data_IF_686471668243
#
_entry.id   IF_686471668243
#
_cell.length_a   1.000
_cell.length_b   1.000
_cell.length_c   1.000
_cell.angle_alpha   90.00
_cell.angle_beta   90.00
_cell.angle_gamma   90.00
#
_symmetry.space_group_name_H-M   'P 1'
#
loop_
_entity.id
_entity.type
_entity.pdbx_description
1 polymer ?
#
# COMPACT_ATOMS: atom_id res chain seq x y z
N UNK A 1 65.31 9.72 41.53
CA UNK A 1 66.09 10.20 40.39
C UNK A 1 66.36 9.33 39.15
N UNK A 2 65.10 8.65 38.62
CA UNK A 2 65.34 8.01 37.17
C UNK A 2 65.94 8.85 36.02
N UNK A 3 67.39 8.24 35.66
CA UNK A 3 68.23 8.27 35.16
C UNK A 3 67.57 8.51 33.54
N UNK A 4 68.57 9.74 33.03
CA UNK A 4 67.56 9.72 31.43
C UNK A 4 68.29 9.03 30.51
N UNK A 5 68.85 8.03 30.97
CA UNK A 5 69.35 6.56 30.27
C UNK A 5 68.45 5.52 30.15
N UNK A 6 67.86 5.16 31.53
CA UNK A 6 67.09 4.33 31.98
C UNK A 6 65.55 4.57 31.33
N UNK A 7 65.06 6.38 31.17
CA UNK A 7 63.71 6.65 30.87
C UNK A 7 63.55 5.86 29.23
N UNK A 8 64.71 6.52 28.47
CA UNK A 8 65.05 5.80 27.04
C UNK A 8 65.18 4.57 26.63
N UNK A 9 65.48 3.88 27.71
CA UNK A 9 65.47 2.09 27.43
C UNK A 9 64.00 1.82 27.90
N UNK A 10 63.61 2.59 28.78
CA UNK A 10 62.27 1.93 29.23
C UNK A 10 61.19 2.20 28.10
N UNK A 11 61.10 3.38 27.37
CA UNK A 11 60.17 3.65 26.19
C UNK A 11 60.93 2.94 25.02
N UNK A 12 62.07 3.17 25.05
CA UNK A 12 62.08 1.91 23.22
C UNK A 12 61.56 0.41 23.72
N UNK A 13 62.22 -0.16 24.88
CA UNK A 13 61.14 -1.44 25.20
C UNK A 13 59.44 -1.08 24.81
N UNK A 14 59.01 -0.53 25.39
CA UNK A 14 57.33 -0.22 24.87
C UNK A 14 57.17 0.27 23.34
N UNK A 15 58.15 1.00 23.01
CA UNK A 15 57.66 1.08 21.31
C UNK A 15 58.07 -0.46 20.87
N UNK A 16 59.14 -1.06 21.01
CA UNK A 16 59.12 -2.44 20.33
C UNK A 16 57.92 -3.47 20.95
N UNK A 17 57.63 -3.30 22.09
CA UNK A 17 55.80 -4.23 22.16
C UNK A 17 54.92 -3.96 21.95
N UNK A 18 54.96 -3.05 20.82
CA UNK A 18 53.73 -2.93 19.60
C UNK A 18 53.58 -3.95 18.88
N UNK A 19 52.80 -4.56 18.56
CA UNK A 19 53.21 -5.34 17.14
C UNK A 19 53.02 -4.68 16.40
N UNK A 20 53.94 -4.87 15.38
CA UNK A 20 53.33 -4.25 14.04
C UNK A 20 52.12 -4.75 12.97
N UNK A 21 51.52 -4.77 13.83
CA UNK A 21 49.89 -5.59 13.02
C UNK A 21 48.73 -4.72 13.56
N UNK A 22 48.83 -3.59 14.60
CA UNK A 22 48.06 -2.75 14.91
C UNK A 22 47.89 -1.23 14.29
N UNK A 23 48.85 -1.23 13.34
CA UNK A 23 48.71 0.11 12.43
C UNK A 23 48.02 0.09 11.80
N UNK A 24 46.58 0.79 12.53
CA UNK A 24 45.43 1.15 11.95
C UNK A 24 45.45 1.19 10.45
N UNK A 25 46.17 0.86 9.97
CA UNK A 25 46.30 0.36 8.22
C UNK A 25 45.03 0.79 7.47
N UNK A 26 44.35 2.15 7.40
CA UNK A 26 43.37 2.57 6.02
C UNK A 26 42.71 1.69 6.22
N UNK A 27 41.61 1.81 7.15
CA UNK A 27 39.97 0.88 7.43
C UNK A 27 39.85 1.43 5.68
N UNK A 28 39.91 0.08 5.16
CA UNK A 28 39.52 0.01 3.77
C UNK A 28 37.90 0.10 3.59
N UNK A 29 37.39 1.51 3.23
CA UNK A 29 35.96 1.33 3.46
C UNK A 29 35.28 1.24 2.11
N UNK A 30 35.96 0.58 1.26
CA UNK A 30 35.57 0.02 -0.19
C UNK A 30 34.34 -1.73 0.36
N UNK A 31 34.83 -2.57 1.11
CA UNK A 31 33.48 -3.16 1.41
C UNK A 31 32.53 -2.99 2.20
N UNK A 32 32.56 -1.93 2.82
CA UNK A 32 31.45 -0.97 3.56
C UNK A 32 30.32 -0.03 2.58
N UNK A 33 31.10 0.55 0.96
CA UNK A 33 30.51 1.15 1.02
C UNK A 33 29.80 0.10 -0.34
N UNK A 34 29.97 -1.08 -0.66
CA UNK A 34 30.12 -1.85 -1.56
C UNK A 34 28.50 -2.89 -0.88
N UNK A 35 28.55 -2.86 0.49
CA UNK A 35 27.73 -3.23 0.96
C UNK A 35 26.48 -2.04 1.32
N UNK A 36 26.47 -1.00 1.16
CA UNK A 36 25.67 0.41 1.47
C UNK A 36 25.48 0.37 -0.15
N UNK A 37 26.06 -0.31 -1.27
CA UNK A 37 25.39 -0.05 -2.42
C UNK A 37 23.92 -1.11 -2.79
N UNK A 38 24.89 -2.57 -2.40
CA UNK A 38 23.36 -3.05 -2.34
C UNK A 38 22.97 -2.82 -1.78
N UNK A 39 22.63 -2.47 -0.49
CA UNK A 39 21.71 -2.37 0.35
C UNK A 39 20.75 -2.03 0.01
N UNK A 40 21.20 -0.39 -0.79
CA UNK A 40 20.11 0.88 -1.20
C UNK A 40 19.72 0.37 -2.85
N UNK A 41 20.49 -0.59 -3.28
CA UNK A 41 19.68 -1.23 -4.71
C UNK A 41 18.74 -2.31 -4.20
N UNK A 42 18.89 -2.61 -2.94
CA UNK A 42 17.56 -3.99 -2.40
C UNK A 42 16.92 -3.19 -2.19
N UNK A 43 17.24 -1.91 -1.23
CA UNK A 43 16.18 -0.96 -0.65
C UNK A 43 14.86 -0.18 -2.10
N UNK A 44 15.48 0.56 -2.97
CA UNK A 44 15.30 1.09 -4.25
C UNK A 44 14.32 -0.55 -4.79
N UNK A 45 14.55 -1.78 -5.09
CA UNK A 45 14.06 -2.60 -5.49
C UNK A 45 12.68 -3.10 -4.73
N UNK A 46 12.61 -2.75 -3.34
CA UNK A 46 11.54 -3.45 -2.62
C UNK A 46 10.77 -2.26 -2.75
N UNK A 47 11.32 -0.80 -2.63
CA UNK A 47 10.40 0.55 -2.24
C UNK A 47 9.73 0.31 -4.20
N UNK A 48 10.76 -0.31 -5.23
CA UNK A 48 9.83 -0.23 -6.52
C UNK A 48 8.53 -0.79 -6.50
N UNK A 49 8.51 -2.30 -5.60
CA UNK A 49 7.65 -3.29 -5.65
C UNK A 49 6.65 -2.39 -4.68
N UNK A 50 6.62 -1.60 -3.70
CA UNK A 50 5.61 -0.95 -3.27
C UNK A 50 5.04 -0.42 -4.53
N UNK A 51 3.70 -1.12 -4.64
CA UNK A 51 2.78 -1.02 -5.70
C UNK A 51 2.47 0.82 -6.26
N UNK A 52 3.30 1.32 -7.10
CA UNK A 52 2.54 2.94 -7.41
C UNK A 52 0.85 2.29 -7.03
N UNK A 53 -0.19 2.70 -6.12
CA UNK A 53 -1.34 2.99 -6.17
C UNK A 53 -1.35 3.96 -7.19
N UNK A 54 -2.35 3.18 -8.31
CA UNK A 54 -2.04 4.74 -9.70
C UNK A 54 -3.39 5.74 -8.79
N UNK A 55 -3.28 6.13 -7.46
CA UNK A 55 -3.96 7.11 -7.19
C UNK A 55 -3.65 8.12 -8.02
N UNK A 56 -4.03 7.91 -9.43
CA UNK A 56 -4.53 9.06 -10.11
C UNK A 56 -5.65 9.95 -9.20
N UNK A 57 -4.43 11.17 -9.41
CA UNK A 57 -5.66 12.28 -8.29
C UNK A 57 -6.08 12.05 -7.66
N UNK A 58 -6.44 11.25 -6.36
CA UNK A 58 -7.08 10.59 -5.64
C UNK A 58 -6.18 11.50 -4.12
N UNK A 59 -6.38 12.57 -3.83
CA UNK A 59 -6.07 13.15 -2.85
C UNK A 59 -6.64 12.34 -1.61
N UNK A 60 -6.16 11.60 -0.90
CA UNK A 60 -6.78 10.85 0.22
C UNK A 60 -7.39 11.94 1.14
N UNK A 61 -8.82 11.78 1.25
CA UNK A 61 -9.26 13.21 1.99
C UNK A 61 -8.88 13.30 3.64
N UNK A 62 -8.64 14.04 4.28
CA UNK A 62 -8.90 13.96 5.41
C UNK A 62 -10.05 13.38 6.45
N UNK A 63 -10.28 12.60 7.15
CA UNK A 63 -11.53 11.75 7.60
C UNK A 63 -11.21 11.93 8.60
N UNK A 64 -11.76 12.90 9.32
CA UNK A 64 -12.33 13.26 11.21
C UNK A 64 -12.51 12.14 11.72
N UNK A 65 -12.92 10.73 10.99
CA UNK A 65 -13.43 9.64 11.90
C UNK A 65 -12.31 9.11 11.74
N UNK A 66 -11.83 8.90 12.84
CA UNK A 66 -10.54 7.95 13.27
C UNK A 66 -11.29 6.46 13.63
N UNK A 67 -12.16 6.27 12.80
CA UNK A 67 -12.33 5.02 12.36
C UNK A 67 -10.97 3.96 12.17
N UNK A 68 -9.54 3.35 12.36
CA UNK A 68 -8.95 2.26 11.84
C UNK A 68 -9.49 1.98 10.35
N UNK A 69 -9.56 2.06 9.25
CA UNK A 69 -9.39 1.17 8.83
C UNK A 69 -8.76 -0.54 8.78
N UNK A 70 -9.33 -1.52 9.06
CA UNK A 70 -8.73 -2.26 9.14
C UNK A 70 -8.09 -2.94 8.69
N UNK A 71 -6.91 -3.48 8.41
CA UNK A 71 -6.15 -3.87 7.28
C UNK A 71 -6.50 -4.92 6.36
N UNK A 72 -7.55 -5.13 6.66
CA UNK A 72 -8.03 -6.53 6.55
C UNK A 72 -9.42 -6.72 5.88
N UNK A 73 -9.90 -5.22 5.62
CA UNK A 73 -11.10 -5.10 4.80
C UNK A 73 -10.71 -5.21 3.12
N UNK A 74 -12.17 -5.71 2.46
CA UNK A 74 -11.76 -5.66 1.31
C UNK A 74 -12.24 -4.38 0.84
N UNK A 75 -11.36 -3.93 -0.13
CA UNK A 75 -11.67 -2.56 -0.24
C UNK A 75 -11.90 -2.12 -1.74
N UNK A 76 -12.76 -1.16 -1.96
CA UNK A 76 -13.72 -0.97 -3.22
C UNK A 76 -13.43 0.52 -3.64
N UNK A 77 -12.71 1.22 -4.55
CA UNK A 77 -12.14 2.43 -4.94
C UNK A 77 -13.41 3.12 -6.04
N UNK A 78 -14.19 4.11 -5.81
CA UNK A 78 -14.71 4.42 -7.41
C UNK A 78 -14.03 5.82 -7.49
N UNK A 79 -13.72 5.97 -8.07
CA UNK A 79 -12.84 7.03 -8.89
C UNK A 79 -13.79 7.36 -9.95
N UNK A 80 -13.02 8.54 -10.66
CA UNK A 80 -14.20 9.57 -11.34
C UNK A 80 -14.02 9.03 -13.04
N UNK A 81 -13.04 8.21 -13.37
CA UNK A 81 -12.79 7.53 -14.45
C UNK A 81 -12.38 6.11 -14.35
N UNK A 82 -12.65 5.30 -13.11
CA UNK A 82 -12.39 3.89 -12.78
C UNK A 82 -12.55 3.21 -11.57
N UNK A 83 -13.20 2.17 -11.64
CA UNK A 83 -13.03 0.98 -10.17
C UNK A 83 -12.46 0.51 -9.84
N UNK A 84 -11.07 0.69 -8.71
CA UNK A 84 -10.26 0.05 -8.27
C UNK A 84 -10.77 -1.17 -7.09
N UNK A 85 -10.26 -2.38 -7.58
CA UNK A 85 -10.62 -3.34 -5.90
C UNK A 85 -9.09 -3.74 -6.06
N UNK A 86 -8.96 -3.67 -4.24
CA UNK A 86 -7.52 -3.13 -4.12
C UNK A 86 -6.07 -2.22 -4.03
N UNK A 87 -6.76 -1.57 -4.89
CA UNK A 87 -5.64 -0.33 -5.53
C UNK A 87 -5.96 -0.67 -6.95
N UNK A 88 -6.39 -1.92 -7.48
CA UNK A 88 -6.09 -2.20 -8.70
C UNK A 88 -7.21 -2.12 -9.52
N UNK A 89 -7.51 -1.65 -10.83
CA UNK A 89 -8.18 -0.68 -11.75
C UNK A 89 -9.07 -1.94 -12.16
N UNK A 90 -10.11 -2.30 -12.34
CA UNK A 90 -10.59 -3.37 -12.37
C UNK A 90 -11.76 -3.24 -13.90
N UNK A 91 -11.83 -1.88 -13.40
CA UNK A 91 -13.81 -1.42 -15.10
C UNK A 91 -13.35 -0.21 -15.06
N UNK A 92 -13.18 0.67 -16.11
CA UNK A 92 -13.43 2.07 -16.68
C UNK A 92 -15.00 2.97 -16.04
N UNK A 93 -14.58 3.82 -16.14
CA UNK A 93 -16.17 4.55 -15.59
C UNK A 93 -16.01 5.57 -16.62
N UNK A 94 -17.17 6.01 -17.84
CA UNK A 94 -17.25 6.52 -18.70
C UNK A 94 -18.80 7.85 -18.27
N UNK A 95 -18.15 8.87 -18.23
CA UNK A 95 -19.23 9.88 -18.26
C UNK A 95 -20.32 9.37 -17.11
N UNK A 96 -19.45 8.77 -16.11
CA UNK A 96 -20.12 8.89 -14.64
C UNK A 96 -21.10 6.73 -14.40
N UNK A 97 -20.90 6.52 -15.94
CA UNK A 97 -21.10 5.21 -15.71
C UNK A 97 -20.03 3.99 -16.50
N UNK A 98 -20.55 2.89 -16.07
CA UNK A 98 -20.22 1.63 -16.89
C UNK A 98 -20.41 1.43 -17.95
N UNK A 99 -19.41 0.76 -18.65
CA UNK A 99 -20.01 0.20 -20.15
C UNK A 99 -20.73 -0.71 -20.42
N UNK A 100 -22.29 -0.62 -21.23
CA UNK A 100 -22.83 -1.07 -21.18
C UNK A 100 -22.41 -2.59 -21.75
N UNK A 101 -21.87 -3.47 -22.33
CA UNK A 101 -20.73 -4.24 -22.61
C UNK A 101 -20.44 -5.16 -20.99
N UNK A 102 -20.53 -4.30 -20.12
CA UNK A 102 -19.84 -5.29 -18.76
C UNK A 102 -21.12 -5.09 -17.60
N UNK A 103 -21.97 -4.53 -18.06
CA UNK A 103 -23.35 -5.22 -17.47
C UNK A 103 -24.44 -6.38 -18.38
N UNK A 104 -25.26 -6.84 -17.11
CA UNK A 104 -25.86 -8.56 -17.21
C UNK A 104 -26.98 -8.03 -18.34
N UNK A 105 -27.26 -6.76 -18.22
CA UNK A 105 -28.60 -6.27 -19.43
C UNK A 105 -28.72 -5.48 -20.14
N UNK A 106 -27.39 -5.00 -20.67
CA UNK A 106 -26.47 -3.78 -21.29
C UNK A 106 -26.78 -2.56 -20.58
N UNK A 107 -27.37 -1.68 -21.82
CA UNK A 107 -27.36 -0.33 -21.19
C UNK A 107 -28.58 -0.21 -19.79
N UNK A 108 -29.36 -0.75 -19.66
CA UNK A 108 -30.71 -0.50 -18.88
C UNK A 108 -29.99 -1.86 -17.72
N UNK A 109 -28.72 -3.09 -17.99
CA UNK A 109 -28.66 -3.44 -16.59
C UNK A 109 -28.04 -2.56 -15.54
N UNK A 110 -28.23 -3.54 -14.40
CA UNK A 110 -27.59 -2.74 -12.90
C UNK A 110 -26.98 -3.74 -12.33
N UNK A 111 -26.36 -5.02 -12.86
CA UNK A 111 -25.31 -6.00 -12.39
C UNK A 111 -24.26 -6.22 -13.51
N UNK A 112 -23.08 -5.98 -13.14
CA UNK A 112 -21.67 -6.49 -13.36
C UNK A 112 -21.15 -7.34 -13.09
N UNK A 113 -21.66 -8.48 -13.93
CA UNK A 113 -20.96 -9.82 -13.38
C UNK A 113 -19.38 -10.28 -13.09
N UNK A 114 -18.75 -9.60 -13.51
CA UNK A 114 -17.79 -9.23 -14.25
C UNK A 114 -16.97 -8.90 -12.64
N UNK A 115 -17.16 -7.64 -12.08
CA UNK A 115 -17.34 -7.10 -10.44
C UNK A 115 -17.50 -8.14 -9.86
N UNK A 116 -18.77 -8.87 -9.58
CA UNK A 116 -19.04 -9.85 -8.80
C UNK A 116 -18.40 -10.89 -8.87
N UNK A 117 -17.48 -11.23 -9.91
CA UNK A 117 -17.01 -12.87 -9.96
C UNK A 117 -15.52 -12.38 -9.07
N UNK A 118 -15.05 -11.37 -9.75
CA UNK A 118 -14.08 -10.84 -8.83
C UNK A 118 -13.96 -10.06 -7.63
N UNK A 119 -14.85 -10.15 -6.90
CA UNK A 119 -15.28 -9.99 -5.44
C UNK A 119 -15.17 -10.65 -5.04
N UNK A 120 -16.08 -11.88 -5.68
CA UNK A 120 -16.19 -13.23 -4.81
C UNK A 120 -15.05 -14.13 -4.62
N UNK A 121 -13.67 -14.18 -5.76
CA UNK A 121 -12.28 -14.18 -6.12
C UNK A 121 -11.76 -14.32 -5.08
N UNK A 122 -11.80 -12.17 -4.44
CA UNK A 122 -11.16 -11.74 -3.52
C UNK A 122 -11.70 -11.92 -2.28
N UNK A 123 -12.62 -12.40 -2.05
CA UNK A 123 -13.23 -12.64 -0.53
C UNK A 123 -12.58 -14.23 -0.13
N UNK A 124 -12.85 -14.80 -1.40
CA UNK A 124 -12.07 -16.19 -0.84
C UNK A 124 -10.58 -16.12 -0.94
N UNK A 125 -9.93 -15.55 -1.49
CA UNK A 125 -8.30 -15.49 -0.71
C UNK A 125 -8.49 -14.66 0.15
N UNK A 126 -9.39 -13.77 0.49
CA UNK A 126 -8.82 -13.52 2.09
C UNK A 126 -9.36 -14.18 2.98
N UNK A 127 -10.45 -14.83 2.91
CA UNK A 127 -11.09 -16.16 3.68
C UNK A 127 -9.49 -17.17 3.96
N UNK A 128 -8.80 -17.35 2.93
CA UNK A 128 -8.03 -18.22 3.39
C UNK A 128 -6.80 -17.44 4.11
N UNK A 129 -6.51 -16.34 4.01
CA UNK A 129 -5.46 -15.81 4.60
C UNK A 129 -5.56 -15.46 5.54
N UNK A 130 -6.55 -15.29 6.14
CA UNK A 130 -7.29 -15.50 7.80
C UNK A 130 -7.00 -16.44 8.33
N UNK A 131 -7.32 -17.53 7.48
CA UNK A 131 -7.48 -18.96 7.95
C UNK A 131 -6.00 -19.48 8.26
N UNK A 132 -5.07 -18.82 7.32
CA UNK A 132 -3.46 -19.28 7.36
C UNK A 132 -2.59 -18.74 8.73
N UNK A 133 -3.38 -17.23 9.00
CA UNK A 133 -3.33 -16.20 10.35
C UNK A 133 -3.54 -16.95 11.33
N UNK A 134 -4.65 -18.11 11.18
CA UNK A 134 -5.52 -18.55 12.47
C UNK A 134 -6.55 -17.91 12.86
N UNK A 135 -7.32 -16.92 12.12
CA UNK A 135 -8.32 -15.99 12.41
C UNK A 135 -9.34 -16.70 11.93
N UNK A 136 -10.53 -17.07 12.48
CA UNK A 136 -11.55 -17.07 11.70
C UNK A 136 -12.37 -15.83 10.94
N UNK A 137 -12.96 -16.31 10.03
CA UNK A 137 -13.55 -15.50 8.67
C UNK A 137 -14.80 -15.01 9.39
N UNK A 138 -15.26 -13.73 8.98
CA UNK A 138 -16.35 -13.23 9.40
C UNK A 138 -17.38 -13.51 8.98
N UNK A 139 -18.78 -13.67 9.72
CA UNK A 139 -19.80 -14.52 9.50
C UNK A 139 -20.14 -13.44 8.77
N UNK A 140 -20.37 -12.70 8.67
CA UNK A 140 -20.77 -11.62 8.00
C UNK A 140 -20.07 -10.52 7.20
N UNK A 141 -19.38 -11.10 5.26
CA UNK A 141 -18.26 -10.07 4.65
C UNK A 141 -18.92 -9.28 4.55
N UNK A 142 -17.92 -7.94 5.02
CA UNK A 142 -18.11 -6.27 5.20
C UNK A 142 -17.14 -6.03 4.03
N UNK A 143 -17.91 -5.14 3.14
CA UNK A 143 -17.19 -4.25 1.64
C UNK A 143 -17.19 -2.87 2.08
N UNK A 144 -15.90 -2.10 2.33
CA UNK A 144 -15.48 -1.15 2.19
C UNK A 144 -15.59 -0.12 0.85
N UNK A 145 -16.45 1.00 0.52
CA UNK A 145 -16.58 1.56 -0.30
C UNK A 145 -15.98 2.62 -0.13
N UNK A 146 -15.10 3.32 -0.97
CA UNK A 146 -14.49 4.66 -1.08
C UNK A 146 -14.92 5.49 -2.39
N UNK A 147 -15.80 6.16 -2.27
CA UNK A 147 -16.46 6.95 -3.41
C UNK A 147 -16.21 8.24 -3.32
N UNK A 148 -15.83 9.25 -4.83
CA UNK A 148 -15.64 10.63 -4.76
C UNK A 148 -17.25 10.93 -4.33
N UNK A 149 -17.15 12.41 -3.73
CA UNK A 149 -18.37 12.70 -3.34
C UNK A 149 -19.24 13.51 -4.89
N UNK A 150 -18.64 13.59 -6.07
CA UNK A 150 -19.22 13.72 -7.42
C UNK A 150 -20.10 12.06 -7.83
N UNK A 151 -19.44 10.95 -7.51
CA UNK A 151 -19.82 9.87 -8.16
C UNK A 151 -21.08 9.79 -8.14
N UNK A 152 -21.87 9.94 -9.35
CA UNK A 152 -23.29 9.42 -9.82
C UNK A 152 -24.12 8.39 -8.99
N UNK A 153 -25.28 8.47 -8.25
CA UNK A 153 -25.77 7.49 -7.05
C UNK A 153 -26.05 6.36 -7.57
N UNK A 154 -26.23 6.59 -9.46
CA UNK A 154 -26.73 5.08 -9.98
C UNK A 154 -25.53 4.31 -10.28
N UNK A 155 -24.41 4.53 -10.19
CA UNK A 155 -22.95 3.89 -10.56
C UNK A 155 -22.84 3.42 -8.81
N UNK A 156 -23.16 3.86 -7.87
CA UNK A 156 -22.77 3.69 -6.66
C UNK A 156 -23.68 2.32 -5.95
N UNK A 157 -25.08 2.30 -6.80
CA UNK A 157 -26.23 1.51 -6.56
C UNK A 157 -26.12 0.17 -7.36
N UNK A 158 -25.54 0.30 -8.22
CA UNK A 158 -25.06 -1.06 -9.45
C UNK A 158 -23.66 -1.91 -8.93
N UNK A 159 -22.78 -0.62 -7.60
CA UNK A 159 -21.82 -1.44 -7.36
C UNK A 159 -22.25 -2.21 -6.18
N UNK A 160 -23.22 -1.67 -5.60
CA UNK A 160 -23.14 -2.02 -4.32
C UNK A 160 -24.15 -3.33 -4.60
N UNK A 161 -25.48 -2.95 -5.74
CA UNK A 161 -25.94 -4.31 -6.49
C UNK A 161 -25.30 -5.59 -6.71
N UNK A 162 -24.34 -5.21 -6.97
CA UNK A 162 -22.90 -5.89 -7.80
C UNK A 162 -22.28 -6.76 -6.31
N UNK A 163 -22.41 -6.25 -5.80
CA UNK A 163 -21.44 -6.80 -4.97
C UNK A 163 -22.51 -7.78 -3.92
N UNK A 164 -23.64 -7.30 -3.68
CA UNK A 164 -24.56 -8.37 -3.20
C UNK A 164 -24.85 -9.19 -3.77
N UNK A 165 -25.13 -9.25 -5.02
CA UNK A 165 -24.89 -11.04 -6.12
C UNK A 165 -24.32 -12.10 -4.99
N UNK A 166 -24.71 -13.52 -5.65
CA UNK A 166 -24.99 -14.28 -4.91
C UNK A 166 -23.33 -15.09 -4.67
N UNK A 167 -22.46 -14.95 -6.36
CA UNK A 167 -21.28 -14.88 -6.64
C UNK A 167 -20.37 -14.09 -5.29
N UNK A 168 -20.39 -12.63 -4.73
CA UNK A 168 -19.58 -11.80 -4.39
C UNK A 168 -19.95 -12.28 -3.10
N UNK A 169 -21.78 -11.96 -2.82
CA UNK A 169 -21.84 -12.32 -1.52
C UNK A 169 -21.47 -11.57 -0.20
N UNK A 170 -21.38 -10.10 -0.82
CA UNK A 170 -21.47 -9.15 0.56
C UNK A 170 -22.78 -8.55 1.24
N UNK A 171 -22.67 -8.45 2.55
CA UNK A 171 -24.07 -8.19 3.00
C UNK A 171 -23.70 -6.91 3.90
N UNK A 172 -22.59 -6.75 4.29
CA UNK A 172 -22.51 -5.52 5.02
C UNK A 172 -21.49 -4.10 3.82
N UNK A 173 -22.01 -2.75 4.21
CA UNK A 173 -21.22 -2.62 3.15
C UNK A 173 -20.67 -0.76 4.35
N UNK A 174 -19.37 -0.54 4.13
CA UNK A 174 -18.87 0.63 4.70
C UNK A 174 -18.89 1.73 3.78
N UNK A 175 -19.48 2.95 3.71
CA UNK A 175 -19.52 3.76 3.06
C UNK A 175 -18.52 4.86 3.18
N UNK A 176 -17.01 5.26 2.20
CA UNK A 176 -16.75 6.72 2.93
C UNK A 176 -16.57 7.06 1.38
N UNK A 177 -17.17 8.75 1.61
CA UNK A 177 -17.19 9.37 0.73
C UNK A 177 -16.45 10.54 0.96
N UNK A 178 -15.30 10.92 -0.16
CA UNK A 178 -14.33 11.80 -0.25
C UNK A 178 -14.76 12.87 -1.29
N UNK A 179 -14.69 14.01 0.06
CA UNK A 179 -14.52 15.33 -0.29
C UNK A 179 -13.38 15.83 -1.30
N UNK A 180 -13.46 16.19 -2.13
CA UNK A 180 -12.80 16.65 -3.19
C UNK A 180 -12.16 18.49 -2.32
N UNK A 181 -11.47 18.86 -1.33
CA UNK A 181 -10.93 19.96 -1.08
C UNK A 181 -10.51 20.90 -2.62
N UNK A 182 -11.96 21.68 -3.12
CA UNK A 182 -11.75 22.23 -4.35
C UNK A 182 -10.42 23.13 -4.11
N UNK A 183 -9.29 23.40 -5.08
CA UNK A 183 -8.27 23.81 -5.26
C UNK A 183 -8.84 25.61 -4.98
N UNK A 184 -8.67 25.98 -3.96
CA UNK A 184 -8.82 27.20 -3.81
C UNK A 184 -7.42 27.94 -4.66
N UNK A 185 -7.66 28.51 -5.33
CA UNK A 185 -7.18 29.55 -6.38
C UNK A 185 -6.51 30.92 -5.57
N UNK A 186 -5.84 30.28 -5.07
CA UNK A 186 -5.16 31.85 -4.56
C UNK A 186 -4.61 32.66 -5.76
N UNK A 187 -5.53 33.63 -6.31
CA UNK A 187 -5.56 34.56 -7.10
C UNK A 187 -5.39 35.80 -6.13
N UNK A 188 -4.30 36.76 -6.15
CA UNK A 188 -4.16 37.50 -5.31
C UNK A 188 -2.73 38.68 -5.94
#
# INVERSE_FOLDING_TARGET
MIDKHEARSIVRKAVKRVPEGEEIRHLNIVPMMDIMTILLVAFLMTAAEAVPLPLGDVKLPYSQTTEDIAENDVTLTIARDSILLQGRTVMGVKNGGVDASEKKDGALGLQMPRLSRLLGMMRASFNQDLVRKGQKPPDVPELLIIADRTTPYKLLFEVILSSRAEEAGFRRFRLILLEQQGGGSAGG
#
